data_IF_086201642562
#
_entry.id   IF_086201642562
#
_cell.length_a   1.000
_cell.length_b   1.000
_cell.length_c   1.000
_cell.angle_alpha   90.00
_cell.angle_beta   90.00
_cell.angle_gamma   90.00
#
_symmetry.space_group_name_H-M   'P 1'
#
loop_
_entity.id
_entity.type
_entity.pdbx_description
1 polymer ?
#
# COMPACT_ATOMS: atom_id res chain seq x y z
N UNK A 1 42.34 19.12 -14.27
CA UNK A 1 41.58 19.67 -13.15
C UNK A 1 40.15 19.97 -13.26
N UNK A 2 40.22 21.19 -14.47
CA UNK A 2 38.88 22.12 -14.55
C UNK A 2 37.54 21.01 -14.82
N UNK A 3 37.96 19.69 -15.35
CA UNK A 3 36.91 19.25 -16.05
C UNK A 3 36.07 18.01 -14.55
N UNK A 4 37.14 17.87 -13.67
CA UNK A 4 36.79 17.36 -12.39
C UNK A 4 35.59 17.79 -11.63
N UNK A 5 35.85 19.60 -11.65
CA UNK A 5 35.36 20.50 -10.84
C UNK A 5 33.68 20.78 -11.44
N UNK A 6 33.78 20.18 -12.96
CA UNK A 6 32.27 20.16 -13.38
C UNK A 6 31.75 19.11 -13.61
N UNK A 7 32.51 17.87 -13.25
CA UNK A 7 31.59 16.38 -13.26
C UNK A 7 30.81 16.18 -12.01
N UNK A 8 31.38 16.94 -10.73
CA UNK A 8 31.14 16.46 -9.32
C UNK A 8 30.02 17.16 -9.05
N UNK A 9 29.60 18.53 -9.26
CA UNK A 9 28.14 18.75 -9.17
C UNK A 9 27.06 18.20 -10.05
N UNK A 10 27.41 17.85 -10.97
CA UNK A 10 26.28 17.05 -11.95
C UNK A 10 26.17 15.70 -11.04
N UNK A 11 27.14 14.95 -10.99
CA UNK A 11 27.11 13.90 -10.14
C UNK A 11 26.09 13.90 -8.84
N UNK A 12 26.32 14.94 -8.26
CA UNK A 12 26.01 15.10 -7.02
C UNK A 12 24.34 15.77 -6.94
N UNK A 13 23.97 16.68 -7.96
CA UNK A 13 22.58 17.08 -8.67
C UNK A 13 21.78 15.59 -8.97
N UNK A 14 22.52 14.49 -9.58
CA UNK A 14 22.04 13.57 -10.37
C UNK A 14 21.73 12.84 -8.85
N UNK A 15 22.10 12.34 -7.79
CA UNK A 15 22.26 11.81 -6.90
C UNK A 15 20.87 12.29 -5.85
N UNK A 16 21.15 13.61 -5.68
CA UNK A 16 20.36 14.59 -4.55
C UNK A 16 18.60 14.09 -5.59
N UNK A 17 19.13 14.27 -6.93
CA UNK A 17 17.52 14.33 -7.86
C UNK A 17 16.96 13.00 -7.68
N UNK A 18 17.54 11.92 -7.68
CA UNK A 18 17.39 10.26 -7.07
C UNK A 18 16.93 10.11 -5.98
N UNK A 19 17.74 10.56 -5.09
CA UNK A 19 17.42 10.69 -3.63
C UNK A 19 16.04 11.45 -3.01
N UNK A 20 15.66 12.54 -3.27
CA UNK A 20 14.64 13.64 -3.71
C UNK A 20 13.48 12.47 -4.31
N UNK A 21 13.02 12.05 -5.33
CA UNK A 21 12.28 11.21 -6.31
C UNK A 21 12.24 9.93 -5.13
N UNK A 22 13.16 9.78 -5.23
CA UNK A 22 13.21 7.51 -4.34
C UNK A 22 12.39 8.01 -2.94
N UNK A 23 12.82 9.01 -1.78
CA UNK A 23 12.35 9.42 -0.95
C UNK A 23 11.05 10.32 -0.45
N UNK A 24 10.75 10.53 -1.87
CA UNK A 24 9.52 11.32 -2.14
C UNK A 24 8.12 10.51 -2.88
N UNK A 25 9.24 9.81 -3.20
CA UNK A 25 8.01 8.87 -4.04
C UNK A 25 8.05 7.61 -3.76
N UNK A 26 8.96 6.47 -2.60
CA UNK A 26 8.11 5.48 -2.32
C UNK A 26 6.77 5.74 -1.72
N UNK A 27 5.93 5.45 -2.54
CA UNK A 27 4.54 6.06 -2.60
C UNK A 27 3.96 5.12 -1.61
N UNK A 28 4.19 3.98 -0.88
CA UNK A 28 3.65 2.62 -0.91
C UNK A 28 4.35 2.07 0.11
N UNK A 29 4.14 1.88 1.25
CA UNK A 29 5.26 0.63 2.00
C UNK A 29 3.90 -0.55 2.53
N UNK A 30 4.33 -1.75 2.35
CA UNK A 30 3.89 -2.92 2.66
C UNK A 30 3.42 -2.93 4.44
N UNK A 31 2.52 -3.50 4.83
CA UNK A 31 2.19 -3.74 6.20
C UNK A 31 2.15 -4.95 6.39
N UNK A 32 3.35 -5.51 6.60
CA UNK A 32 3.46 -6.92 6.25
C UNK A 32 3.36 -7.73 7.80
N UNK A 33 3.58 -7.26 9.06
CA UNK A 33 2.70 -7.34 9.97
C UNK A 33 0.92 -8.20 9.85
N UNK A 34 0.30 -7.62 9.36
CA UNK A 34 -0.75 -7.85 8.62
C UNK A 34 -1.81 -8.41 8.15
N UNK A 35 -0.67 -9.08 6.98
CA UNK A 35 -0.77 -10.03 6.02
C UNK A 35 -1.05 -11.41 6.43
N UNK A 36 -2.09 -12.34 6.47
CA UNK A 36 -2.79 -13.03 6.79
C UNK A 36 -3.35 -13.50 7.77
N UNK A 37 -3.73 -12.12 8.83
CA UNK A 37 -4.45 -12.11 9.82
C UNK A 37 -5.61 -11.72 9.68
N UNK A 38 -6.52 -11.62 10.69
CA UNK A 38 -7.88 -11.32 10.26
C UNK A 38 -8.29 -9.73 10.40
N UNK A 39 -9.25 -9.34 10.05
CA UNK A 39 -10.13 -7.96 10.30
C UNK A 39 -10.37 -7.81 12.13
N UNK A 40 -10.15 -8.77 12.53
CA UNK A 40 -10.35 -8.72 13.99
C UNK A 40 -9.35 -8.32 14.65
N UNK A 41 -8.52 -8.73 14.15
CA UNK A 41 -6.70 -8.43 14.31
C UNK A 41 -6.27 -7.08 14.42
N UNK A 42 -6.84 -6.40 13.07
CA UNK A 42 -6.26 -5.49 12.62
C UNK A 42 -7.34 -4.49 13.13
N UNK A 43 -8.61 -4.43 13.23
CA UNK A 43 -9.37 -3.46 14.14
C UNK A 43 -9.25 -3.45 15.03
N UNK A 44 -9.07 -4.19 16.19
CA UNK A 44 -8.82 -4.14 17.39
C UNK A 44 -7.77 -3.94 18.28
N UNK A 45 -6.60 -4.58 17.39
CA UNK A 45 -5.26 -4.42 17.83
C UNK A 45 -4.31 -3.49 17.35
N UNK A 46 -4.23 -3.42 16.25
CA UNK A 46 -3.84 -2.62 15.13
C UNK A 46 -4.15 -0.98 14.98
N UNK A 47 -5.60 -0.86 14.59
CA UNK A 47 -6.03 0.28 14.33
C UNK A 47 -7.07 0.85 15.49
N UNK A 48 -7.12 0.65 16.11
CA UNK A 48 -8.32 0.26 17.37
C UNK A 48 -9.19 1.74 16.76
N UNK A 49 -9.56 1.59 15.97
CA UNK A 49 -10.65 2.80 15.25
C UNK A 49 -11.17 2.26 14.03
N UNK A 50 -12.53 2.75 13.57
CA UNK A 50 -13.12 2.38 12.65
C UNK A 50 -12.35 2.98 11.14
N UNK A 51 -12.53 2.35 10.41
CA UNK A 51 -12.20 2.60 9.01
C UNK A 51 -12.84 3.76 8.22
N UNK A 52 -12.32 4.76 7.97
CA UNK A 52 -12.84 6.60 7.06
C UNK A 52 -13.32 5.99 5.97
N UNK A 53 -12.70 5.07 5.37
CA UNK A 53 -13.61 4.27 4.17
C UNK A 53 -13.84 2.88 3.91
N UNK A 54 -14.70 2.26 3.60
CA UNK A 54 -15.10 1.10 3.37
C UNK A 54 -15.87 1.00 1.94
N UNK A 55 -15.61 -0.29 1.30
CA UNK A 55 -15.96 -0.67 0.06
C UNK A 55 -15.53 -1.89 -0.39
N UNK A 56 -16.64 -2.76 -0.99
CA UNK A 56 -16.37 -3.70 -1.96
C UNK A 56 -15.99 -3.89 -3.38
N UNK A 57 -14.66 -4.50 -3.63
CA UNK A 57 -14.39 -4.81 -5.34
C UNK A 57 -14.49 -6.07 -5.39
N UNK A 58 -14.91 -6.02 -6.68
CA UNK A 58 -14.72 -7.72 -7.46
C UNK A 58 -13.06 -7.77 -8.23
N UNK A 59 -12.09 -8.90 -8.07
CA UNK A 59 -10.72 -8.53 -8.71
C UNK A 59 -10.57 -8.74 -9.91
N UNK A 60 -11.79 -9.09 -10.54
CA UNK A 60 -11.94 -9.67 -12.19
C UNK A 60 -12.60 -8.12 -12.46
N UNK A 61 -12.83 -7.24 -11.82
CA UNK A 61 -13.25 -5.77 -12.76
C UNK A 61 -11.74 -5.42 -12.80
N UNK A 62 -11.85 -4.53 -13.80
CA UNK A 62 -10.84 -3.30 -13.98
C UNK A 62 -10.10 -2.53 -13.29
N UNK A 63 -9.11 -3.24 -12.64
CA UNK A 63 -8.67 -2.45 -11.31
C UNK A 63 -7.67 -1.16 -11.60
N UNK A 64 -7.27 -0.42 -10.96
CA UNK A 64 -6.63 0.53 -11.58
C UNK A 64 -5.31 0.67 -10.74
N UNK A 65 -4.27 0.90 -10.82
CA UNK A 65 -2.82 0.93 -10.44
C UNK A 65 -2.71 0.91 -8.80
N UNK A 66 -3.64 1.59 -8.22
CA UNK A 66 -3.99 1.20 -6.52
C UNK A 66 -4.28 0.21 -5.88
N UNK A 67 -5.27 -0.73 -6.79
CA UNK A 67 -5.22 -1.80 -6.67
C UNK A 67 -4.26 -3.00 -7.26
N UNK A 68 -2.93 -2.75 -6.96
CA UNK A 68 -1.76 -3.07 -7.35
C UNK A 68 -1.59 -4.26 -6.51
N UNK A 69 -1.65 -4.32 -5.35
CA UNK A 69 -1.75 -5.25 -4.29
C UNK A 69 -2.62 -6.34 -4.61
N UNK A 70 -3.40 -6.33 -5.08
CA UNK A 70 -4.70 -7.25 -4.56
C UNK A 70 -3.96 -7.97 -6.14
N UNK A 71 -3.78 -7.46 -7.63
CA UNK A 71 -3.27 -7.95 -8.67
C UNK A 71 -2.41 -9.45 -9.13
N UNK A 72 -1.63 -9.68 -7.86
CA UNK A 72 -0.64 -10.59 -7.78
C UNK A 72 -1.49 -11.68 -6.79
N UNK A 73 -2.65 -11.67 -5.67
CA UNK A 73 -3.11 -12.41 -5.14
C UNK A 73 -3.93 -12.95 -5.28
N UNK A 74 -4.84 -12.72 -6.81
CA UNK A 74 -5.92 -13.74 -7.18
C UNK A 74 -5.73 -15.58 -6.52
N UNK A 75 -4.73 -15.74 -6.74
CA UNK A 75 -4.83 -17.44 -7.11
C UNK A 75 -4.79 -17.88 -5.45
N UNK A 76 -4.98 -17.02 -4.02
CA UNK A 76 -5.02 -17.57 -2.68
C UNK A 76 -6.92 -16.97 -2.54
N UNK A 77 -6.96 -16.10 -3.17
CA UNK A 77 -8.47 -15.99 -3.43
C UNK A 77 -9.64 -17.14 -2.96
N UNK A 78 -10.53 -17.37 -2.80
CA UNK A 78 -11.39 -18.45 -2.53
C UNK A 78 -13.33 -17.85 -3.04
N UNK A 79 -12.90 -16.36 -3.10
CA UNK A 79 -14.02 -15.56 -3.47
C UNK A 79 -13.28 -13.99 -4.61
N UNK A 80 -13.98 -13.82 -5.62
CA UNK A 80 -13.61 -12.76 -6.57
C UNK A 80 -13.79 -11.81 -5.11
N UNK A 81 -14.81 -11.00 -4.48
CA UNK A 81 -15.22 -10.27 -4.13
C UNK A 81 -14.02 -9.86 -2.82
N UNK A 82 -13.26 -8.81 -3.11
CA UNK A 82 -12.93 -8.40 -1.56
C UNK A 82 -13.01 -7.56 -1.46
N UNK A 83 -12.78 -7.35 0.45
CA UNK A 83 -13.78 -6.28 1.29
C UNK A 83 -11.64 -4.86 1.42
N UNK A 84 -12.39 -3.71 1.12
CA UNK A 84 -10.59 -2.49 1.35
C UNK A 84 -11.63 -2.01 2.15
N UNK A 85 -10.50 -1.84 3.59
CA UNK A 85 -10.97 -0.89 4.54
C UNK A 85 -9.69 0.05 4.52
N UNK A 86 -9.88 1.68 4.52
CA UNK A 86 -8.94 2.52 4.69
C UNK A 86 -9.04 3.62 6.01
N UNK A 87 -7.91 3.78 6.54
CA UNK A 87 -7.80 5.06 7.69
C UNK A 87 -6.88 6.21 6.49
N UNK A 88 -7.41 7.42 7.16
CA UNK A 88 -6.91 8.74 6.38
C UNK A 88 -6.60 9.31 7.75
N UNK A 89 -5.19 9.12 7.91
CA UNK A 89 -4.22 9.97 9.07
C UNK A 89 -3.90 11.42 8.35
N UNK A 90 -3.18 12.31 9.24
CA UNK A 90 -2.89 13.21 8.45
C UNK A 90 -1.81 13.79 7.81
N UNK A 91 -0.64 12.17 8.07
CA UNK A 91 0.46 12.48 7.18
C UNK A 91 0.64 11.30 6.04
N UNK A 92 -0.58 10.38 6.44
CA UNK A 92 -0.34 9.07 5.52
C UNK A 92 -1.76 8.20 5.21
N UNK A 93 -2.40 7.70 4.26
CA UNK A 93 -3.19 6.95 4.46
C UNK A 93 -2.78 5.43 4.48
N UNK A 94 -3.31 4.51 5.23
CA UNK A 94 -3.03 3.08 5.34
C UNK A 94 -4.61 2.68 5.07
N UNK A 95 -4.36 1.31 4.21
CA UNK A 95 -5.10 0.44 3.44
C UNK A 95 -5.10 -0.72 3.34
N UNK A 96 -6.00 -1.62 3.72
CA UNK A 96 -5.92 -3.15 4.35
C UNK A 96 -7.20 -3.69 3.43
N UNK A 97 -6.82 -4.70 2.72
CA UNK A 97 -7.58 -6.04 1.56
C UNK A 97 -7.63 -6.94 2.20
N UNK A 98 -9.33 -7.56 2.09
CA UNK A 98 -9.72 -8.83 3.49
C UNK A 98 -10.74 -9.62 2.27
N UNK A 99 -10.07 -10.85 1.67
CA UNK A 99 -10.35 -11.54 1.25
C UNK A 99 -10.74 -12.87 1.87
N UNK A 100 -11.57 -13.94 1.59
CA UNK A 100 -11.73 -15.06 1.43
C UNK A 100 -10.81 -15.85 1.03
N UNK A 101 -10.19 -16.69 1.90
CA UNK A 101 -9.37 -18.06 1.49
C UNK A 101 -9.34 -18.99 1.94
N UNK A 102 -8.41 -19.88 1.73
CA UNK A 102 -8.53 -21.65 2.06
C UNK A 102 -8.13 -21.66 3.82
N UNK A 103 -7.58 -20.78 3.94
CA UNK A 103 -7.37 -20.74 5.74
C UNK A 103 -8.26 -20.05 6.78
N UNK A 104 -9.14 -19.23 6.03
CA UNK A 104 -9.97 -17.96 7.07
C UNK A 104 -11.01 -17.75 5.92
N UNK A 105 -11.98 -17.57 6.44
CA UNK A 105 -13.33 -16.85 5.72
C UNK A 105 -13.23 -15.03 5.37
N UNK A 106 -12.40 -14.72 6.59
CA UNK A 106 -11.80 -13.09 6.41
C UNK A 106 -10.30 -12.95 6.83
N UNK A 107 -9.52 -13.10 5.82
CA UNK A 107 -8.14 -12.80 5.58
C UNK A 107 -7.29 -11.53 4.96
N UNK A 108 -6.65 -11.30 5.53
CA UNK A 108 -5.67 -10.03 5.15
C UNK A 108 -4.67 -9.99 3.70
N UNK A 109 -5.33 -10.26 3.13
CA UNK A 109 -4.43 -10.65 1.81
C UNK A 109 -3.37 -9.41 1.20
N UNK A 110 -3.80 -7.91 1.75
CA UNK A 110 -2.60 -6.95 1.48
C UNK A 110 -3.03 -5.70 2.22
N UNK A 111 -2.23 -5.09 2.43
CA UNK A 111 -1.82 -4.08 3.39
C UNK A 111 -1.03 -2.85 3.10
N UNK A 112 -1.37 -2.29 2.67
CA UNK A 112 -0.34 -0.56 2.47
C UNK A 112 -0.98 0.38 2.92
N UNK A 113 0.37 1.18 3.26
CA UNK A 113 0.56 2.82 3.84
C UNK A 113 1.40 3.39 3.06
N UNK A 114 -0.02 4.52 2.25
CA UNK A 114 0.51 5.33 1.40
C UNK A 114 1.11 6.34 1.85
N UNK A 115 2.55 7.16 1.60
CA UNK A 115 3.02 8.41 2.19
C UNK A 115 2.00 9.30 1.54
N UNK A 116 1.80 10.15 2.11
CA UNK A 116 1.14 11.57 2.23
C UNK A 116 -0.35 11.18 2.12
N UNK A 117 -1.50 12.09 2.22
CA UNK A 117 -2.63 12.01 1.33
C UNK A 117 -2.35 12.19 0.26
N UNK A 118 -2.28 10.89 -0.56
CA UNK A 118 -2.92 10.91 -1.90
C UNK A 118 -4.10 11.56 -2.33
N UNK A 119 -5.11 12.15 -2.58
CA UNK A 119 -6.29 12.57 -3.13
C UNK A 119 -6.94 11.40 -4.24
N UNK A 120 -7.64 10.92 -4.14
CA UNK A 120 -8.13 9.96 -4.75
C UNK A 120 -9.43 10.82 -5.77
#
# INVERSE_FOLDING_TARGET
MKKLAVILPIIVVGLTTSWYFDFWHKPVEKIDELIGENYDYAHKIYFQTDPDKQYKMDVNDNLNEFNGGILNKKDILTNSIVHVFTWDYTTHKKTIWIGQTEKLESEIIDAIRYNKKVQF
#
